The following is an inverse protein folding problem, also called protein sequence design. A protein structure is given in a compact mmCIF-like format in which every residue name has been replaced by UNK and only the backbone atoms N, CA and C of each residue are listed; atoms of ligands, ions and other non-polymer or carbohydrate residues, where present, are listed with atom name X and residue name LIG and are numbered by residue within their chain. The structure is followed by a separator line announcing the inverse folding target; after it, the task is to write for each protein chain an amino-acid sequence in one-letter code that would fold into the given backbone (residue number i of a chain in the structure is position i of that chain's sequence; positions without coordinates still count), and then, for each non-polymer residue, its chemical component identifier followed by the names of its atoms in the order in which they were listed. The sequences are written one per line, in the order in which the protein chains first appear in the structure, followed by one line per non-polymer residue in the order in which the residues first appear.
data_IF_530613849494
#
_entry.id   IF_530613849494
#
_cell.length_a   1.000
_cell.length_b   1.000
_cell.length_c   1.000
_cell.angle_alpha   90.00
_cell.angle_beta   90.00
_cell.angle_gamma   90.00
#
_symmetry.space_group_name_H-M   'P 1'
#
loop_
_entity.id
_entity.type
_entity.pdbx_description
1 polymer ?
#
# COMPACT_ATOMS: atom_id res chain seq x y z
N UNK A 1 4.07 -5.20 12.52
CA UNK A 1 3.45 -4.11 12.42
C UNK A 1 2.07 -4.72 11.20
N UNK A 2 0.43 -3.57 11.44
CA UNK A 2 0.05 -4.17 10.24
C UNK A 2 -1.25 -2.70 10.82
N UNK A 3 -1.90 -2.23 9.43
CA UNK A 3 -2.77 -1.10 9.28
C UNK A 3 -3.27 -1.97 8.44
N UNK A 4 -4.73 -1.81 8.47
CA UNK A 4 -6.01 -2.30 7.42
C UNK A 4 -6.59 -0.45 7.17
N UNK A 5 -6.73 -0.54 5.62
CA UNK A 5 -7.38 0.13 5.09
C UNK A 5 -8.32 0.26 4.16
N UNK A 6 -9.22 0.91 3.51
CA UNK A 6 -9.86 0.69 2.37
C UNK A 6 -9.03 1.79 1.48
N UNK A 7 -8.95 1.08 0.49
CA UNK A 7 -8.38 2.16 -1.09
C UNK A 7 -9.58 3.41 -1.55
N UNK A 8 -9.18 4.73 -1.19
CA UNK A 8 -10.32 5.36 -1.70
C UNK A 8 -9.78 6.12 -2.74
N UNK A 9 -8.77 5.68 -3.59
CA UNK A 9 -8.33 6.18 -4.92
C UNK A 9 -9.32 5.69 -5.85
N UNK A 10 -9.50 6.72 -6.83
CA UNK A 10 -10.97 6.93 -7.20
C UNK A 10 -10.67 5.56 -8.81
N UNK A 11 -9.24 5.55 -9.14
CA UNK A 11 -8.83 4.66 -10.09
C UNK A 11 -8.56 3.75 -9.27
N UNK A 12 -8.09 3.12 -8.06
CA UNK A 12 -7.47 2.26 -7.47
C UNK A 12 -6.39 1.93 -7.69
N UNK A 13 -5.65 0.85 -7.15
CA UNK A 13 -4.27 0.64 -7.67
C UNK A 13 -3.78 -0.02 -8.48
N UNK A 14 -3.98 1.18 -9.92
CA UNK A 14 -3.77 0.23 -11.35
C UNK A 14 -3.05 1.14 -11.74
N UNK A 15 -2.40 1.11 -13.05
CA UNK A 15 -1.48 2.46 -13.79
C UNK A 15 -1.09 2.86 -12.94
N UNK A 16 -1.10 4.17 -13.18
CA UNK A 16 0.12 5.60 -12.48
C UNK A 16 -0.57 5.48 -10.93
N UNK A 17 -1.20 5.32 -10.77
CA UNK A 17 -1.37 5.01 -8.57
C UNK A 17 -0.79 4.01 -8.37
N UNK A 18 -0.69 2.87 -9.16
CA UNK A 18 0.02 1.61 -8.75
C UNK A 18 1.31 2.54 -8.57
N UNK A 19 1.78 2.56 -9.74
CA UNK A 19 3.47 3.26 -9.89
C UNK A 19 4.17 4.45 -8.53
N UNK A 20 3.49 5.20 -8.67
CA UNK A 20 3.34 5.90 -7.21
C UNK A 20 3.64 5.59 -6.20
N UNK A 21 2.37 4.40 -5.59
CA UNK A 21 2.66 3.80 -4.82
C UNK A 21 3.53 2.83 -4.61
N UNK A 22 4.09 2.43 -5.32
CA UNK A 22 5.03 1.36 -5.05
C UNK A 22 6.49 2.57 -5.41
N UNK A 23 6.23 3.37 -5.79
CA UNK A 23 7.94 4.16 -5.19
C UNK A 23 7.49 4.90 -3.80
N UNK A 24 6.61 5.22 -3.36
CA UNK A 24 6.51 5.75 -1.86
C UNK A 24 6.96 4.66 -0.96
N UNK A 25 5.93 3.31 -1.30
CA UNK A 25 6.90 2.50 -0.52
C UNK A 25 8.41 2.31 -0.33
N UNK A 26 8.78 2.08 -1.69
CA UNK A 26 10.39 1.92 -1.79
C UNK A 26 11.37 3.15 -1.15
N UNK A 27 10.76 4.30 -0.79
CA UNK A 27 11.45 5.17 0.18
C UNK A 27 11.40 5.25 1.29
N UNK A 28 10.49 4.28 2.16
CA UNK A 28 10.07 4.01 3.31
C UNK A 28 11.18 3.25 3.92
N UNK A 29 11.51 3.63 5.00
CA UNK A 29 12.76 3.06 5.94
C UNK A 29 12.81 1.98 6.82
N UNK A 30 11.47 0.83 6.22
CA UNK A 30 11.77 -0.76 6.26
C UNK A 30 10.89 -0.97 5.08
N UNK A 31 10.82 -2.45 5.07
CA UNK A 31 9.95 -3.02 4.03
C UNK A 31 8.65 -3.01 4.24
N UNK A 32 8.00 -2.98 3.42
CA UNK A 32 6.28 -3.12 3.71
C UNK A 32 5.64 -4.05 2.69
N UNK A 33 4.57 -4.76 3.08
CA UNK A 33 4.35 -5.93 2.00
C UNK A 33 2.57 -5.41 1.74
N UNK A 34 1.70 -5.81 1.38
CA UNK A 34 0.80 -5.24 0.93
C UNK A 34 -0.31 -6.43 0.74
N UNK A 35 -1.81 -6.57 1.05
CA UNK A 35 -2.24 -7.94 0.77
C UNK A 35 -3.81 -7.18 0.61
N UNK A 36 -4.61 -7.56 -0.26
CA UNK A 36 -6.07 -7.45 -0.03
C UNK A 36 -6.21 -8.77 1.10
N UNK A 37 -7.83 -7.92 1.66
CA UNK A 37 -8.13 -8.99 2.81
C UNK A 37 -8.18 -10.35 2.39
N UNK A 38 -7.41 -11.27 3.66
CA UNK A 38 -8.07 -12.77 2.93
C UNK A 38 -7.15 -12.77 1.26
N UNK A 39 -5.72 -12.46 0.41
CA UNK A 39 -5.29 -12.77 0.19
C UNK A 39 -3.97 -12.68 0.18
N UNK A 40 -2.72 -13.00 -0.83
CA UNK A 40 -1.45 -13.29 -0.71
C UNK A 40 -0.95 -11.96 -0.41
N UNK A 41 -0.50 -11.76 0.31
CA UNK A 41 0.72 -10.45 0.34
C UNK A 41 1.83 -10.46 -0.28
N UNK A 42 1.98 -9.23 -1.03
CA UNK A 42 2.93 -9.28 -1.84
C UNK A 42 4.03 -7.64 -1.76
N UNK A 43 5.13 -7.62 -2.10
CA UNK A 43 5.60 -6.58 -2.21
C UNK A 43 5.33 -5.16 -2.22
N UNK A 44 5.25 -4.18 -1.64
CA UNK A 44 4.45 -3.04 -1.86
C UNK A 44 5.05 -1.42 -2.83
N UNK A 45 6.66 -2.14 -3.09
CA UNK A 45 7.53 -1.49 -3.93
C UNK A 45 7.73 -1.95 -4.59
N UNK A 46 6.72 -2.93 -4.97
CA UNK A 46 7.05 -3.93 -6.60
C UNK A 46 5.65 -3.67 -7.23
N UNK A 47 6.20 -2.90 -8.36
CA UNK A 47 4.92 -2.30 -9.21
C UNK A 47 4.27 -3.76 -9.96
N UNK A 48 4.76 -4.86 -10.43
CA UNK A 48 3.81 -5.88 -10.71
C UNK A 48 3.42 -6.51 -9.79
N UNK A 49 3.90 -6.49 -8.60
CA UNK A 49 3.24 -7.04 -7.28
C UNK A 49 1.59 -6.10 -6.80
N UNK A 50 2.00 -5.04 -7.10
CA UNK A 50 0.46 -4.04 -6.74
C UNK A 50 -0.30 -4.44 -7.91
N UNK A 51 0.29 -4.67 -8.83
CA UNK A 51 -0.89 -5.01 -9.87
C UNK A 51 -1.45 -6.08 -10.21
N UNK A 52 -0.72 -7.37 -9.68
CA UNK A 52 -1.13 -8.39 -10.00
C UNK A 52 -2.33 -8.39 -8.81
N UNK A 53 -2.18 -7.45 -7.51
CA UNK A 53 -3.15 -7.55 -6.25
C UNK A 53 -4.31 -7.29 -6.66
N UNK A 54 -4.26 -6.13 -7.89
CA UNK A 54 -6.00 -5.85 -8.35
C UNK A 54 -6.96 -5.44 -7.52
N UNK A 55 -6.49 -4.39 -6.88
CA UNK A 55 -7.07 -3.46 -5.29
C UNK A 55 -7.57 -2.36 -6.33
N UNK A 56 -9.09 -2.44 -6.05
CA UNK A 56 -9.70 -1.63 -6.44
C UNK A 56 -10.04 -0.47 -5.22
N UNK A 57 -10.88 0.54 -5.80
CA UNK A 57 -11.67 1.65 -5.10
C UNK A 57 -12.68 0.85 -4.26
N UNK A 58 -12.73 1.07 -2.70
CA UNK A 58 -13.72 0.09 -1.98
C UNK A 58 -13.02 -1.03 -1.53
N UNK A 59 -12.29 -1.60 -1.85
CA UNK A 59 -11.29 -2.62 -1.73
C UNK A 59 -10.15 -2.52 -0.14
N UNK A 60 -10.41 -3.63 0.68
CA UNK A 60 -10.02 -3.41 1.93
C UNK A 60 -8.29 -4.04 1.84
N UNK A 61 -7.38 -3.12 2.27
CA UNK A 61 -6.04 -4.18 1.97
C UNK A 61 -5.33 -4.01 3.47
N UNK A 62 -4.38 -5.13 3.66
CA UNK A 62 -3.65 -4.85 4.76
C UNK A 62 -2.38 -4.31 4.56
N UNK A 63 -1.49 -3.76 5.12
CA UNK A 63 -0.40 -3.41 5.19
C UNK A 63 0.52 -3.56 6.12
N UNK A 64 1.44 -4.34 5.94
CA UNK A 64 1.97 -5.17 7.03
C UNK A 64 3.69 -4.44 7.02
N UNK A 65 4.30 -4.59 8.24
CA UNK A 65 5.96 -4.71 8.13
C UNK A 65 6.39 -5.69 8.94
N UNK A 66 7.38 -6.71 9.23
CA UNK A 66 8.20 -7.61 10.26
C UNK A 66 8.37 -6.47 11.29
N UNK A 67 9.36 -5.33 10.96
CA UNK A 67 9.59 -4.65 11.98
C UNK A 67 8.98 -3.80 12.83
N UNK A 68 9.03 -3.56 13.91
CA UNK A 68 8.24 -2.76 14.41
C UNK A 68 9.06 -1.41 15.13
N UNK A 69 7.97 -0.31 15.73
CA UNK A 69 8.75 0.88 16.28
C UNK A 69 8.13 2.18 15.28
N UNK A 70 9.31 3.26 15.34
CA UNK A 70 9.11 4.41 14.84
C UNK A 70 8.96 4.29 13.71
N UNK A 71 10.13 3.49 12.79
CA UNK A 71 10.54 4.04 11.02
C UNK A 71 9.18 2.98 10.39
N UNK A 72 8.65 2.02 10.93
CA UNK A 72 7.38 0.75 10.81
C UNK A 72 6.23 1.91 10.75
N UNK A 73 6.04 2.26 12.03
CA UNK A 73 4.90 3.10 11.82
C UNK A 73 5.11 4.33 10.90
N UNK A 74 5.91 5.18 10.96
CA UNK A 74 5.92 6.06 9.94
C UNK A 74 5.56 5.83 8.20
N UNK A 75 6.40 4.03 8.02
CA UNK A 75 6.11 4.33 7.09
C UNK A 75 4.51 3.41 6.61
N UNK A 76 3.90 2.92 7.96
CA UNK A 76 2.56 2.43 7.46
C UNK A 76 1.94 3.76 7.42
N UNK A 77 1.92 4.81 8.14
CA UNK A 77 1.23 5.69 7.91
C UNK A 77 1.43 6.55 6.93
N UNK A 78 2.54 6.51 6.19
CA UNK A 78 2.39 7.20 4.89
C UNK A 78 1.61 6.62 3.83
N UNK A 79 1.62 5.61 3.67
CA UNK A 79 1.19 4.08 2.60
C UNK A 79 -0.34 4.28 3.67
N UNK A 80 -0.93 4.56 4.48
CA UNK A 80 -2.47 4.92 4.55
C UNK A 80 -2.71 5.57 4.10
N UNK A 81 -1.88 7.01 4.71
CA UNK A 81 -2.14 7.79 4.30
C UNK A 81 -2.46 8.59 2.74
N UNK A 82 -1.68 7.84 1.87
CA UNK A 82 -1.48 8.11 -0.03
C UNK A 82 -3.01 7.04 -0.43
N UNK A 83 -3.35 6.06 0.19
CA UNK A 83 -4.82 4.88 0.04
C UNK A 83 -5.68 5.45 0.11
N UNK A 84 -5.74 6.83 1.50
CA UNK A 84 -7.23 7.23 1.72
C UNK A 84 -7.61 8.77 0.66
N UNK A 85 -6.53 8.74 -0.27
CA UNK A 85 -6.67 10.00 -1.24
C UNK A 85 -7.80 9.48 -2.21
N UNK A 86 -8.32 10.43 -2.80
CA UNK A 86 -9.18 9.70 -3.66
C UNK A 86 -8.69 10.25 -4.94
N UNK A 87 -7.86 10.95 -5.17
CA UNK A 87 -6.60 11.38 -6.27
C UNK A 87 -5.30 11.38 -5.88
N UNK A 88 -4.35 10.95 -6.77
CA UNK A 88 -2.96 11.05 -6.47
C UNK A 88 -2.38 11.67 -7.27
N UNK A 89 -1.30 12.18 -7.00
CA UNK A 89 -0.50 13.15 -8.33
C UNK A 89 0.52 12.33 -9.16
#
# INVERSE_FOLDING_TARGET
MERTVVVAITEGLHARPAALFAQKAGAQPVPVQIAKTGGDPVDAASILGIMTLGASVGDEVVLRTEADGDDATAALDALVEFLSQEAVA
#
